data_IF_775873425015
#
_entry.id   IF_775873425015
#
_cell.length_a   1.000
_cell.length_b   1.000
_cell.length_c   1.000
_cell.angle_alpha   90.00
_cell.angle_beta   90.00
_cell.angle_gamma   90.00
#
_symmetry.space_group_name_H-M   'P 1'
#
loop_
_entity.id
_entity.type
_entity.pdbx_description
1 polymer ?
#
# COMPACT_ATOMS: atom_id res chain seq x y z
N UNK A 1 -0.18 -14.38 -15.73
CA UNK A 1 0.83 -13.78 -15.82
C UNK A 1 1.06 -12.56 -16.70
N UNK A 2 1.60 -11.18 -15.34
CA UNK A 2 1.74 -9.79 -15.74
C UNK A 2 2.96 -9.52 -16.51
N UNK A 3 2.67 -8.66 -17.18
CA UNK A 3 3.42 -8.05 -17.95
C UNK A 3 4.49 -7.41 -17.49
N UNK A 4 5.61 -6.71 -17.53
CA UNK A 4 6.16 -5.64 -16.76
C UNK A 4 6.49 -4.74 -17.84
N UNK A 5 6.50 -3.40 -17.62
CA UNK A 5 7.39 -2.93 -18.69
C UNK A 5 8.10 -1.73 -18.31
N UNK A 6 8.71 -1.45 -17.05
CA UNK A 6 9.48 -0.84 -16.11
C UNK A 6 9.98 0.24 -16.63
N UNK A 7 8.88 1.66 -16.57
CA UNK A 7 9.32 2.81 -17.53
C UNK A 7 9.77 3.90 -16.10
N UNK A 8 10.18 3.41 -15.18
CA UNK A 8 10.93 3.67 -14.28
C UNK A 8 12.12 3.07 -14.14
N UNK A 9 12.75 3.06 -15.26
CA UNK A 9 14.32 2.48 -15.91
C UNK A 9 15.48 2.71 -14.94
N UNK A 10 16.08 3.30 -14.20
CA UNK A 10 16.73 3.65 -13.02
C UNK A 10 16.26 3.23 -12.07
N UNK A 11 16.41 1.78 -11.25
CA UNK A 11 16.13 1.01 -9.63
C UNK A 11 16.62 2.29 -8.81
N UNK A 12 16.34 2.95 -8.75
CA UNK A 12 16.84 4.03 -7.62
C UNK A 12 16.15 3.36 -6.73
N UNK A 13 16.46 2.41 -6.05
CA UNK A 13 16.31 2.39 -4.17
C UNK A 13 16.87 3.16 -3.50
N UNK A 14 16.46 4.60 -3.34
CA UNK A 14 16.58 5.77 -2.73
C UNK A 14 16.71 5.04 -0.98
N UNK A 15 18.36 5.86 -0.96
CA UNK A 15 17.80 5.47 0.71
C UNK A 15 17.38 6.03 1.66
N UNK A 16 16.91 5.30 2.56
CA UNK A 16 16.30 5.93 3.67
C UNK A 16 17.02 6.04 5.17
N UNK A 17 16.87 7.21 5.90
CA UNK A 17 17.44 7.76 7.38
C UNK A 17 16.12 8.05 7.95
N UNK A 18 16.07 7.96 9.57
CA UNK A 18 14.64 8.28 10.35
C UNK A 18 15.37 9.73 11.43
N UNK A 19 14.95 10.65 10.88
CA UNK A 19 15.53 11.82 11.52
C UNK A 19 13.94 11.69 12.97
N UNK A 20 14.19 11.86 13.85
CA UNK A 20 12.99 12.10 15.02
C UNK A 20 12.08 11.21 14.73
N UNK A 21 12.17 9.64 14.68
CA UNK A 21 11.16 8.95 14.30
C UNK A 21 10.22 8.87 12.94
N UNK A 22 11.12 9.93 11.98
CA UNK A 22 10.19 10.41 10.81
C UNK A 22 11.01 9.63 9.53
N UNK A 23 10.41 8.98 8.59
CA UNK A 23 11.25 8.50 8.03
C UNK A 23 11.52 9.22 6.48
N UNK A 24 12.90 9.38 6.43
CA UNK A 24 13.21 10.40 4.94
C UNK A 24 13.93 9.74 3.70
N UNK A 25 13.72 10.24 2.81
CA UNK A 25 14.18 9.79 1.57
C UNK A 25 15.37 10.24 1.30
N UNK A 26 16.75 9.99 0.66
CA UNK A 26 17.66 10.60 0.15
C UNK A 26 17.48 10.51 -1.26
N UNK A 27 16.82 11.49 -2.04
CA UNK A 27 17.44 11.80 -3.55
C UNK A 27 18.51 11.53 -4.15
N UNK A 28 18.81 11.56 -5.68
CA UNK A 28 20.16 11.34 -6.26
C UNK A 28 20.78 12.80 -6.36
N UNK A 29 19.89 13.47 -5.96
CA UNK A 29 20.56 14.95 -5.84
C UNK A 29 20.65 15.61 -4.04
N UNK A 30 20.82 14.47 -3.46
CA UNK A 30 21.38 14.35 -1.97
C UNK A 30 20.19 14.96 -1.45
N UNK A 31 18.66 15.81 -1.66
CA UNK A 31 17.48 16.51 -0.58
C UNK A 31 17.26 14.90 0.40
N UNK A 32 16.65 15.51 1.19
CA UNK A 32 15.79 14.56 2.21
C UNK A 32 14.43 15.12 2.17
N UNK A 33 13.42 14.09 1.70
CA UNK A 33 12.04 14.21 1.47
C UNK A 33 11.35 13.05 2.39
N UNK A 34 10.46 13.50 3.63
CA UNK A 34 10.11 13.31 4.30
C UNK A 34 8.96 11.93 3.65
N UNK A 35 8.62 10.94 3.83
CA UNK A 35 7.89 9.80 3.18
C UNK A 35 6.24 10.73 3.69
N UNK A 36 5.20 9.90 2.12
CA UNK A 36 4.13 10.47 2.51
C UNK A 36 3.22 9.54 3.26
N UNK A 37 3.98 8.59 4.03
CA UNK A 37 3.30 7.73 4.81
C UNK A 37 3.35 8.57 6.37
N UNK A 38 4.45 9.26 6.09
CA UNK A 38 5.19 9.80 7.41
C UNK A 38 3.96 10.84 7.49
N UNK A 39 4.14 11.70 6.33
CA UNK A 39 2.84 12.78 6.43
C UNK A 39 0.86 12.43 6.97
N UNK A 40 0.96 11.48 6.21
CA UNK A 40 -0.24 10.93 6.48
C UNK A 40 -0.60 10.25 7.90
N UNK A 41 0.46 10.06 8.59
CA UNK A 41 0.39 9.67 9.47
C UNK A 41 0.32 10.51 10.85
N UNK A 42 0.96 11.74 10.39
CA UNK A 42 0.93 12.87 11.51
C UNK A 42 -0.70 13.53 11.41
N UNK A 43 -1.17 13.53 10.33
CA UNK A 43 -2.80 13.96 10.43
C UNK A 43 -3.43 12.99 11.24
N UNK A 44 -2.82 11.82 11.41
CA UNK A 44 -4.20 10.97 12.16
C UNK A 44 -3.35 10.82 13.06
N UNK A 45 -2.97 11.52 13.79
CA UNK A 45 -1.76 11.66 15.17
C UNK A 45 -2.53 11.15 16.48
N UNK A 46 -3.80 12.27 16.49
CA UNK A 46 -4.67 12.56 17.41
C UNK A 46 -5.73 11.36 17.72
N UNK A 47 -6.10 10.96 16.52
CA UNK A 47 -7.05 9.76 16.31
C UNK A 47 -6.45 8.82 17.18
N UNK A 48 -5.00 8.32 16.87
CA UNK A 48 -4.42 7.02 17.41
C UNK A 48 -3.76 7.81 18.78
N UNK A 49 -3.64 8.73 19.62
CA UNK A 49 -3.17 9.07 20.25
C UNK A 49 -4.80 8.52 21.38
N UNK A 50 -5.90 9.22 20.86
CA UNK A 50 -6.98 8.74 21.67
C UNK A 50 -7.54 7.12 21.63
N UNK A 51 -6.99 7.03 20.65
CA UNK A 51 -7.57 4.76 20.54
C UNK A 51 -6.65 4.54 21.53
N UNK A 52 -4.91 5.20 20.96
CA UNK A 52 -4.38 4.02 22.88
C UNK A 52 -4.45 4.26 23.69
N UNK A 53 -5.07 5.70 24.38
CA UNK A 53 -5.62 5.79 25.15
C UNK A 53 -6.86 5.11 25.83
N UNK A 54 -7.95 4.93 24.86
CA UNK A 54 -9.08 3.88 25.38
C UNK A 54 -8.73 2.48 25.22
N UNK A 55 -7.88 1.58 24.96
CA UNK A 55 -7.82 0.33 24.08
C UNK A 55 -6.45 0.20 25.39
N UNK A 56 -6.04 0.84 26.03
CA UNK A 56 -4.66 0.59 26.94
C UNK A 56 -3.34 0.41 26.07
N UNK A 57 -2.08 0.61 26.23
CA UNK A 57 -0.54 0.49 25.87
C UNK A 57 -0.71 -0.81 25.59
N UNK A 58 -0.34 -1.77 26.54
CA UNK A 58 -0.64 -3.42 25.74
C UNK A 58 -1.03 -3.69 24.90
N UNK A 59 -2.73 -3.44 24.70
CA UNK A 59 -3.31 -3.70 23.48
C UNK A 59 -3.70 -3.27 22.78
N UNK A 60 -2.88 -1.71 22.50
CA UNK A 60 -2.77 -1.33 20.96
C UNK A 60 -1.32 -1.42 21.15
N UNK A 61 -0.26 -1.95 21.57
CA UNK A 61 0.70 -2.46 21.20
C UNK A 61 0.78 -3.53 19.87
N UNK A 62 0.24 -4.71 20.96
CA UNK A 62 -0.04 -6.04 20.15
C UNK A 62 -1.01 -5.74 19.11
N UNK A 63 -2.24 -5.16 19.06
CA UNK A 63 -2.86 -4.79 18.19
C UNK A 63 -1.80 -4.06 16.66
N UNK A 64 -1.16 -2.97 17.08
CA UNK A 64 -0.28 -2.53 15.91
C UNK A 64 0.92 -3.98 15.60
N UNK A 65 1.18 -4.50 16.70
CA UNK A 65 2.11 -5.35 15.85
C UNK A 65 2.05 -5.96 15.01
N UNK A 66 0.73 -6.90 15.61
CA UNK A 66 -0.17 -7.54 14.48
C UNK A 66 -0.30 -7.20 13.05
N UNK A 67 -1.09 -6.17 13.23
CA UNK A 67 -1.57 -5.51 11.62
C UNK A 67 -0.42 -5.09 11.03
N UNK A 68 0.57 -4.61 11.28
CA UNK A 68 1.91 -4.50 10.59
C UNK A 68 2.74 -5.88 10.37
N UNK A 69 2.89 -6.92 10.72
CA UNK A 69 3.09 -8.35 10.93
C UNK A 69 1.97 -8.61 9.24
N UNK A 70 1.02 -8.97 9.14
CA UNK A 70 -0.27 -8.94 8.37
C UNK A 70 -0.01 -7.75 7.40
N UNK A 71 0.21 -6.85 7.33
CA UNK A 71 0.41 -6.42 6.59
C UNK A 71 1.40 -6.92 5.27
N UNK A 72 2.82 -6.95 6.06
CA UNK A 72 4.27 -7.20 5.76
C UNK A 72 4.30 -8.69 4.66
N UNK A 73 3.82 -9.62 5.57
CA UNK A 73 3.60 -11.00 4.90
C UNK A 73 2.33 -10.71 3.61
N UNK A 74 1.20 -9.66 3.67
CA UNK A 74 0.77 -9.98 2.67
C UNK A 74 0.97 -9.28 1.74
N UNK A 75 2.10 -7.94 1.41
CA UNK A 75 2.55 -7.25 0.47
C UNK A 75 3.69 -8.30 -0.24
N UNK A 76 4.63 -9.10 0.86
CA UNK A 76 5.43 -9.72 0.14
C UNK A 76 4.71 -10.86 -0.21
N UNK A 77 3.38 -11.37 -0.10
CA UNK A 77 2.97 -12.46 -0.85
C UNK A 77 2.39 -11.89 -2.39
N UNK A 78 2.14 -10.65 -2.11
CA UNK A 78 1.56 -9.95 -3.51
C UNK A 78 2.51 -9.36 -4.16
N UNK A 79 3.70 -9.31 -3.91
CA UNK A 79 4.87 -8.85 -4.52
C UNK A 79 5.18 -10.02 -5.23
N UNK A 80 5.25 -11.31 -5.08
CA UNK A 80 5.67 -12.23 -5.26
C UNK A 80 5.18 -13.09 -6.94
N UNK A 81 3.65 -12.96 -6.41
CA UNK A 81 2.78 -13.04 -7.24
C UNK A 81 2.76 -12.07 -8.68
N UNK A 82 2.93 -10.73 -8.30
CA UNK A 82 2.66 -10.02 -9.06
C UNK A 82 4.37 -9.99 -10.03
N UNK A 83 5.27 -10.50 -9.51
CA UNK A 83 6.43 -10.90 -10.19
C UNK A 83 6.53 -12.17 -11.00
N UNK A 84 5.31 -12.79 -10.82
CA UNK A 84 4.82 -14.18 -11.49
C UNK A 84 6.28 -15.74 -10.71
N UNK A 85 6.31 -15.12 -9.93
CA UNK A 85 7.01 -15.46 -9.49
C UNK A 85 6.30 -16.76 -8.58
N UNK A 86 6.74 -18.16 -8.24
CA UNK A 86 5.99 -19.26 -7.82
C UNK A 86 5.67 -19.32 -6.19
N UNK A 87 4.57 -19.04 -5.60
CA UNK A 87 3.97 -18.74 -4.74
C UNK A 87 3.50 -20.09 -3.95
N UNK A 88 3.89 -21.02 -4.33
CA UNK A 88 3.32 -22.36 -3.63
C UNK A 88 4.34 -22.78 -2.46
N UNK A 89 5.46 -22.88 -3.09
CA UNK A 89 6.82 -23.25 -2.23
C UNK A 89 7.29 -21.89 -1.40
N UNK A 90 6.57 -20.82 -1.10
CA UNK A 90 6.19 -20.12 -0.14
C UNK A 90 5.97 -20.27 1.18
N UNK A 91 6.65 -20.18 2.76
CA UNK A 91 6.26 -20.60 3.48
C UNK A 91 5.29 -19.51 3.97
N UNK A 92 3.91 -19.41 3.73
CA UNK A 92 3.35 -18.27 4.24
C UNK A 92 1.88 -19.19 4.99
N UNK A 93 1.65 -18.16 6.44
CA UNK A 93 0.97 -18.53 7.13
C UNK A 93 -0.81 -18.36 6.27
N UNK A 94 -1.50 -19.53 6.90
CA UNK A 94 -2.63 -19.86 6.34
C UNK A 94 -3.35 -18.53 6.38
N UNK A 95 -3.67 -17.62 7.26
CA UNK A 95 -4.24 -15.88 7.89
C UNK A 95 -3.89 -15.69 6.19
N UNK A 96 -2.60 -15.08 5.84
CA UNK A 96 -2.21 -14.09 4.94
C UNK A 96 -2.27 -15.28 3.63
N UNK A 97 -1.98 -16.45 3.35
CA UNK A 97 -2.79 -17.10 1.74
C UNK A 97 -4.35 -16.61 1.83
N UNK A 98 -5.25 -16.63 3.05
CA UNK A 98 -6.47 -16.01 3.05
C UNK A 98 -6.94 -15.12 2.41
N UNK A 99 -5.93 -14.07 2.74
CA UNK A 99 -6.32 -12.53 2.59
C UNK A 99 -5.86 -12.72 1.01
N UNK A 100 -5.07 -13.14 0.64
CA UNK A 100 -4.45 -13.12 -0.86
C UNK A 100 -5.10 -13.66 -1.51
N UNK A 101 -6.07 -14.70 -1.04
CA UNK A 101 -7.26 -15.40 -2.00
C UNK A 101 -8.42 -14.96 -2.20
N UNK A 102 -8.53 -13.71 -1.09
CA UNK A 102 -10.08 -12.73 -0.93
C UNK A 102 -9.53 -12.16 -2.07
N UNK A 103 -8.48 -11.59 -2.54
CA UNK A 103 -7.85 -10.41 -3.42
C UNK A 103 -7.66 -10.94 -4.77
N UNK A 104 -7.43 -12.09 -4.95
CA UNK A 104 -6.80 -12.80 -5.96
C UNK A 104 -7.46 -11.99 -6.99
N UNK A 105 -8.83 -12.01 -7.45
CA UNK A 105 -9.99 -12.12 -8.15
C UNK A 105 -9.82 -10.75 -8.96
N UNK A 106 -9.27 -9.59 -7.92
CA UNK A 106 -8.97 -7.84 -8.06
C UNK A 106 -7.31 -7.98 -8.78
N UNK A 107 -6.50 -8.98 -8.49
CA UNK A 107 -5.58 -8.87 -8.30
C UNK A 107 -4.67 -9.16 -10.29
N UNK A 108 -5.85 -10.29 -10.64
CA UNK A 108 -5.54 -10.84 -11.82
C UNK A 108 -6.20 -9.94 -12.82
N UNK A 109 -7.42 -8.69 -12.70
CA UNK A 109 -7.01 -7.45 -13.38
C UNK A 109 -6.00 -6.55 -13.89
N UNK A 110 -4.92 -6.52 -13.00
CA UNK A 110 -4.03 -5.89 -13.16
C UNK A 110 -2.93 -6.48 -14.40
N UNK A 111 -2.70 -5.98 -15.06
CA UNK A 111 -1.80 -6.16 -15.69
C UNK A 111 -0.62 -4.82 -16.70
N UNK A 112 0.35 -5.05 -17.42
CA UNK A 112 1.06 -3.74 -17.95
C UNK A 112 1.74 -2.57 -16.86
N UNK A 113 2.39 -3.48 -16.20
CA UNK A 113 3.14 -2.85 -14.73
C UNK A 113 4.30 -2.06 -15.03
N UNK A 114 4.05 -0.92 -14.42
CA UNK A 114 4.92 0.32 -14.60
C UNK A 114 5.78 0.18 -13.48
N UNK A 115 5.52 0.05 -12.44
CA UNK A 115 6.45 0.02 -11.45
C UNK A 115 5.70 -0.73 -9.94
N UNK A 116 6.19 -1.92 -9.54
CA UNK A 116 6.22 -2.48 -8.93
C UNK A 116 7.31 -2.17 -7.81
N UNK A 117 6.66 -1.84 -5.83
CA UNK A 117 7.41 -1.89 -5.03
C UNK A 117 8.47 -0.95 -5.19
N UNK A 118 8.25 0.32 -5.95
CA UNK A 118 9.30 1.14 -6.62
C UNK A 118 9.80 2.46 -5.81
N UNK A 119 10.71 2.89 -5.17
CA UNK A 119 10.82 4.51 -4.28
C UNK A 119 10.95 5.63 -5.56
N UNK A 120 10.15 6.62 -5.06
CA UNK A 120 9.81 7.60 -6.05
C UNK A 120 9.59 9.01 -5.07
N UNK A 121 10.51 9.97 -5.50
CA UNK A 121 10.44 11.10 -5.05
C UNK A 121 9.52 12.72 -6.18
N UNK A 122 9.42 13.84 -5.53
CA UNK A 122 8.59 14.85 -6.46
C UNK A 122 9.38 15.69 -5.89
N UNK A 123 10.18 16.85 -6.38
CA UNK A 123 10.56 17.87 -5.68
C UNK A 123 9.98 19.35 -5.65
N UNK A 124 8.31 18.91 -6.49
CA UNK A 124 8.00 19.81 -6.34
C UNK A 124 6.88 19.67 -4.90
N UNK A 125 6.32 18.63 -4.65
CA UNK A 125 5.61 18.27 -3.37
C UNK A 125 6.99 18.35 -2.08
N UNK A 126 8.07 18.07 -2.02
CA UNK A 126 8.55 17.67 -1.48
C UNK A 126 8.72 16.35 -0.25
N UNK A 127 7.71 15.89 -1.37
CA UNK A 127 7.95 14.56 -0.78
C UNK A 127 8.25 13.03 -1.43
N UNK A 128 8.37 12.34 -1.07
CA UNK A 128 8.89 10.60 -1.63
C UNK A 128 8.20 10.00 -1.17
N UNK A 129 7.79 8.62 -1.36
CA UNK A 129 7.83 6.90 -0.70
C UNK A 129 7.81 6.16 -1.52
N UNK A 130 7.65 4.85 -1.34
CA UNK A 130 7.73 3.55 -1.78
C UNK A 130 6.54 3.47 -2.54
N UNK A 131 5.97 3.26 -3.98
CA UNK A 131 4.67 2.27 -4.24
C UNK A 131 4.78 1.08 -4.39
N UNK A 132 3.46 0.65 -4.47
CA UNK A 132 2.42 -0.83 -4.33
C UNK A 132 2.84 -1.24 -5.65
N UNK A 133 2.06 -0.27 -6.16
CA UNK A 133 2.28 -0.30 -7.51
C UNK A 133 1.48 0.13 -8.24
N UNK A 134 1.98 0.89 -10.12
CA UNK A 134 1.67 1.28 -10.78
C UNK A 134 1.11 0.42 -12.10
N UNK A 135 0.02 0.25 -12.75
CA UNK A 135 0.05 -0.91 -13.62
C UNK A 135 -1.71 0.03 -14.02
N UNK A 136 -1.92 -1.00 -15.32
CA UNK A 136 -3.15 -1.07 -15.91
C UNK A 136 -4.39 -1.79 -15.43
N UNK A 137 -5.26 -1.45 -14.90
CA UNK A 137 -6.35 -1.80 -13.90
C UNK A 137 -7.71 -2.23 -14.84
N UNK A 138 -8.11 -3.09 -15.37
CA UNK A 138 -9.27 -3.15 -16.65
C UNK A 138 -8.11 -2.19 -17.55
N UNK A 139 -7.52 -2.40 -18.10
CA UNK A 139 -6.64 -1.58 -19.53
C UNK A 139 -6.51 0.13 -18.56
N UNK A 140 -6.58 0.46 -18.09
CA UNK A 140 -6.60 1.82 -17.33
C UNK A 140 -5.39 2.26 -16.74
N UNK A 141 -4.62 2.86 -16.87
CA UNK A 141 -3.39 3.25 -16.30
C UNK A 141 -4.11 3.10 -14.27
N UNK A 142 -3.62 2.92 -13.55
CA UNK A 142 -3.66 3.71 -12.23
C UNK A 142 -2.47 3.39 -10.91
N UNK A 143 -2.76 4.30 -10.02
CA UNK A 143 -1.38 4.05 -8.48
C UNK A 143 -2.91 2.66 -7.83
N UNK A 144 -1.99 1.78 -7.52
CA UNK A 144 -2.94 0.79 -6.96
C UNK A 144 -1.76 0.91 -5.52
N UNK A 145 -2.55 0.76 -4.58
CA UNK A 145 -2.78 0.35 -2.71
C UNK A 145 -3.12 -0.55 -2.74
N UNK A 146 -1.90 -1.74 -1.76
CA UNK A 146 -2.84 -2.66 -1.21
C UNK A 146 -2.57 -2.36 0.25
N UNK A 147 -3.95 -2.85 0.77
CA UNK A 147 -3.96 -2.60 2.67
C UNK A 147 -4.78 -4.37 2.76
N UNK A 148 -4.75 -4.18 3.84
CA UNK A 148 -5.17 -5.39 4.90
C UNK A 148 -6.31 -4.61 6.14
N UNK A 149 -6.93 -5.22 6.42
CA UNK A 149 -7.76 -4.30 7.54
C UNK A 149 -8.46 -6.27 8.45
N UNK A 150 -8.94 -5.81 9.46
CA UNK A 150 -9.64 -6.96 10.38
C UNK A 150 -10.85 -6.71 9.88
N UNK A 151 -11.89 -5.75 9.41
CA UNK A 151 -13.00 -5.14 8.87
C UNK A 151 -13.19 -4.24 8.21
N UNK A 152 -14.28 -4.30 7.75
CA UNK A 152 -14.39 -3.00 6.27
C UNK A 152 -14.48 -2.35 7.24
N UNK A 153 -13.59 -0.77 6.74
CA UNK A 153 -13.84 0.71 7.09
C UNK A 153 -14.44 1.06 6.55
N UNK A 154 -14.82 2.18 6.83
CA UNK A 154 -16.18 3.31 6.46
C UNK A 154 -14.97 4.62 5.32
N UNK A 155 -15.25 5.14 4.18
CA UNK A 155 -15.14 5.58 3.66
C UNK A 155 -14.08 6.75 3.96
N UNK A 156 -14.54 7.52 5.30
CA UNK A 156 -14.10 8.92 5.66
C UNK A 156 -12.93 7.95 6.72
N UNK A 157 -12.51 6.92 6.70
CA UNK A 157 -11.33 6.18 7.65
C UNK A 157 -10.12 6.07 6.52
N UNK A 158 -10.50 6.18 5.23
CA UNK A 158 -9.54 5.66 4.08
C UNK A 158 -8.99 7.15 3.33
N UNK A 159 -9.92 8.22 3.38
CA UNK A 159 -9.09 9.20 2.70
C UNK A 159 -7.69 9.31 2.99
N UNK A 160 -7.19 9.36 3.76
CA UNK A 160 -5.53 9.63 3.74
C UNK A 160 -4.87 7.90 2.64
N UNK A 161 -5.48 7.29 2.23
CA UNK A 161 -4.95 6.60 1.01
C UNK A 161 -4.98 6.75 0.18
N UNK A 162 -6.45 7.89 0.02
CA UNK A 162 -6.76 8.37 -1.91
C UNK A 162 -5.50 9.59 -1.54
N UNK A 163 -5.21 10.40 -0.27
CA UNK A 163 -4.19 11.15 -0.41
C UNK A 163 -2.54 10.71 -0.81
N UNK A 164 -1.74 9.30 -0.05
CA UNK A 164 -1.33 8.94 -0.53
C UNK A 164 -1.13 8.37 -2.16
N UNK A 165 -1.83 7.90 -3.10
CA UNK A 165 -1.97 7.09 -3.70
C UNK A 165 -1.73 8.70 -4.82
N UNK A 166 -3.11 9.96 -4.81
CA UNK A 166 -2.30 11.20 -5.56
C UNK A 166 -0.72 11.64 -5.35
N UNK A 167 -0.50 11.28 -4.33
CA UNK A 167 1.07 11.74 -3.95
C UNK A 167 2.18 11.24 -4.77
N UNK A 168 1.88 9.39 -5.05
CA UNK A 168 2.17 8.78 -6.04
C UNK A 168 1.80 9.13 -7.71
N UNK A 169 0.93 9.64 -7.72
CA UNK A 169 0.61 9.69 -9.32
C UNK A 169 1.10 10.88 -9.50
N UNK A 170 0.85 11.83 -8.53
CA UNK A 170 2.07 13.04 -9.06
C UNK A 170 3.61 13.03 -8.80
N UNK A 171 4.30 12.05 -8.27
CA UNK A 171 5.30 11.95 -8.39
C UNK A 171 6.14 10.78 -9.54
N UNK A 172 5.44 10.30 -10.05
CA UNK A 172 5.07 9.41 -11.20
C UNK A 172 5.00 10.28 -12.18
N UNK A 173 4.09 11.55 -12.09
CA UNK A 173 4.02 11.76 -13.70
C UNK A 173 5.04 12.71 -13.41
N UNK A 174 5.57 13.69 -12.24
CA UNK A 174 7.18 14.04 -12.26
C UNK A 174 8.28 13.60 -12.83
N UNK A 175 8.36 11.91 -12.43
CA UNK A 175 9.64 11.41 -13.05
C UNK A 175 9.33 10.49 -14.21
N UNK A 176 8.20 10.55 -14.94
CA UNK A 176 8.21 9.90 -16.45
C UNK A 176 7.25 10.87 -17.16
N UNK A 177 6.64 11.90 -17.02
CA UNK A 177 5.76 12.23 -17.75
C UNK A 177 4.63 11.95 -18.15
N UNK A 178 4.29 10.44 -17.20
CA UNK A 178 2.80 9.97 -17.40
C UNK A 178 1.82 10.23 -16.68
N UNK A 179 0.61 10.92 -17.14
CA UNK A 179 -0.07 11.20 -16.03
C UNK A 179 -0.76 10.01 -15.75
N UNK A 180 -1.22 9.80 -14.46
CA UNK A 180 -2.51 8.75 -13.96
C UNK A 180 -3.46 9.12 -13.08
N UNK A 181 -4.63 9.16 -13.55
CA UNK A 181 -5.46 9.55 -13.15
C UNK A 181 -6.70 8.37 -12.44
N UNK A 182 -6.39 7.46 -12.35
CA UNK A 182 -6.77 6.33 -11.50
C UNK A 182 -6.55 5.99 -10.48
N UNK A 183 -7.10 5.88 -9.44
CA UNK A 183 -6.43 5.92 -7.58
C UNK A 183 -7.63 4.47 -7.74
N UNK A 184 -6.38 3.21 -7.11
CA UNK A 184 -7.01 2.10 -6.55
C UNK A 184 -6.62 1.85 -5.19
N UNK A 185 -7.28 1.26 -4.65
CA UNK A 185 -7.25 0.56 -2.80
C UNK A 185 -7.74 -1.10 -2.91
N UNK A 186 -6.80 -1.86 -3.19
CA UNK A 186 -7.32 -3.08 -3.07
C UNK A 186 -6.81 -3.48 -1.31
N UNK A 187 -8.23 -3.80 -0.84
CA UNK A 187 -7.90 -4.41 0.32
C UNK A 187 -8.62 -5.73 1.09
N UNK A 188 -7.79 -6.10 1.86
CA UNK A 188 -8.41 -7.57 1.99
C UNK A 188 -8.21 -7.69 3.30
N UNK A 189 -9.86 -8.22 3.67
CA UNK A 189 -10.32 -7.89 4.77
C UNK A 189 -10.29 -9.56 5.51
N UNK A 190 -9.69 -9.82 7.23
CA UNK A 190 -9.40 -10.81 7.59
C UNK A 190 -10.96 -11.25 8.16
N UNK A 191 -12.06 -10.20 8.14
CA UNK A 191 -13.06 -10.65 9.00
C UNK A 191 -14.54 -10.88 7.74
N UNK A 192 -14.79 -11.80 7.21
CA UNK A 192 -15.80 -11.19 6.21
C UNK A 192 -17.20 -11.75 7.20
N UNK A 193 -17.93 -11.03 7.71
CA UNK A 193 -19.17 -11.60 8.09
C UNK A 193 -19.95 -12.17 6.54
N UNK A 194 -20.18 -13.39 7.08
CA UNK A 194 -21.63 -14.11 6.13
C UNK A 194 -22.19 -13.70 7.16
N UNK A 195 -23.18 -13.15 6.91
CA UNK A 195 -25.00 -12.91 6.64
C UNK A 195 -25.49 -13.56 5.99
N UNK A 196 -25.65 -15.02 6.70
CA UNK A 196 -26.38 -15.96 6.39
C UNK A 196 -27.80 -15.21 5.98
N UNK A 197 -28.95 -15.29 4.39
CA UNK A 197 -29.64 -14.46 4.23
C UNK A 197 -30.30 -14.96 5.45
N UNK A 198 -31.41 -14.01 6.11
CA UNK A 198 -32.50 -14.45 6.69
C UNK A 198 -33.85 -14.14 5.42
N UNK A 199 -34.06 -15.44 5.85
CA UNK A 199 -35.29 -15.51 4.92
C UNK A 199 -36.33 -15.34 5.72
N UNK A 200 -36.97 -13.86 5.94
CA UNK A 200 -38.19 -13.95 6.29
C UNK A 200 -39.16 -14.66 5.39
N UNK A 201 -39.76 -15.74 6.26
CA UNK A 201 -41.43 -16.25 5.61
C UNK A 201 -42.32 -15.33 5.70
#
# INVERSE_FOLDING_TARGET
MFTHLDYLSENVDLETVAIDGTRFYITPSGKKYPSITSVTSFYNRDIFIRWRKKVGEEKANKITRESTFRGTKYHDLVEHYMKNEDINDLNVLPSTKFLFLQSKEHLDRINNIHALEKSMYSDYLGLAGRVDCIAEFDGELAVIDFKTATKIKPEEWIENYFVQETAYACMYFEMTGIPVKKLITIMAVSYTHLTLPTTYG
#
